data_IF_866602267953
#
_entry.id   IF_866602267953
#
_cell.length_a   1.000
_cell.length_b   1.000
_cell.length_c   1.000
_cell.angle_alpha   90.00
_cell.angle_beta   90.00
_cell.angle_gamma   90.00
#
_symmetry.space_group_name_H-M   'P 1'
#
loop_
_entity.id
_entity.type
_entity.pdbx_description
1 polymer ?
#
# COMPACT_ATOMS: atom_id res chain seq x y z
N UNK A 1 7.12 24.83 42.65
CA UNK A 1 6.04 24.10 41.73
C UNK A 1 7.03 22.85 41.31
N UNK A 2 6.01 21.61 41.44
CA UNK A 2 6.31 20.26 41.39
C UNK A 2 6.08 19.94 39.80
N UNK A 3 6.98 20.00 39.05
CA UNK A 3 6.38 19.43 37.70
C UNK A 3 6.11 17.55 37.65
N UNK A 4 5.06 16.87 38.33
CA UNK A 4 5.08 15.98 37.91
C UNK A 4 5.48 15.45 36.24
N UNK A 5 6.41 14.72 36.31
CA UNK A 5 6.70 13.33 35.16
C UNK A 5 5.77 12.60 34.75
N UNK A 6 4.67 13.09 34.08
CA UNK A 6 3.71 11.73 33.71
C UNK A 6 4.11 11.14 32.71
N UNK A 7 4.86 9.74 33.17
CA UNK A 7 5.35 8.50 32.56
C UNK A 7 4.35 7.79 31.76
N UNK A 8 3.99 8.54 30.77
CA UNK A 8 2.91 7.85 29.28
C UNK A 8 3.08 6.70 29.14
N UNK A 9 1.94 5.73 29.94
CA UNK A 9 2.39 4.20 29.81
C UNK A 9 1.17 3.95 28.97
N UNK A 10 1.76 4.18 27.14
CA UNK A 10 1.02 3.40 26.07
C UNK A 10 0.57 2.15 26.57
N UNK A 11 -0.78 2.00 26.41
CA UNK A 11 -1.62 0.76 26.08
C UNK A 11 -0.95 -0.55 25.29
N UNK A 12 -0.88 -1.06 25.56
CA UNK A 12 0.06 -2.24 24.40
C UNK A 12 -1.19 -2.19 23.70
N UNK A 13 -0.73 -1.94 22.30
CA UNK A 13 -1.24 -2.45 20.96
C UNK A 13 -1.18 -3.76 20.60
N UNK A 14 -2.26 -4.42 19.45
CA UNK A 14 -1.99 -5.75 19.11
C UNK A 14 -2.07 -5.57 17.36
N UNK A 15 -0.85 -5.84 17.54
CA UNK A 15 -0.31 -6.11 15.51
C UNK A 15 -1.09 -7.28 15.25
N UNK A 16 -1.40 -6.53 13.51
CA UNK A 16 -1.94 -8.45 13.06
C UNK A 16 -0.83 -8.11 11.54
N UNK A 17 -0.80 -9.46 11.33
CA UNK A 17 -0.26 -9.33 10.03
C UNK A 17 -1.08 -10.44 9.18
N UNK A 18 -1.24 -10.13 7.79
CA UNK A 18 -2.45 -10.50 7.06
C UNK A 18 -1.74 -10.79 5.70
N UNK A 19 -1.99 -12.24 5.02
CA UNK A 19 -1.38 -12.45 4.05
C UNK A 19 -2.57 -12.46 2.85
N UNK A 20 -2.38 -11.79 1.64
CA UNK A 20 -3.58 -11.84 0.93
C UNK A 20 -2.55 -12.09 -0.37
N UNK A 21 -3.05 -13.02 -2.02
CA UNK A 21 -2.41 -13.57 -2.22
C UNK A 21 -3.39 -13.42 -3.76
N UNK A 22 -4.56 -12.05 -3.59
CA UNK A 22 -5.57 -12.13 -4.37
C UNK A 22 -5.31 -11.64 -5.84
N UNK A 23 -5.42 -11.95 -7.23
CA UNK A 23 -4.82 -11.44 -8.07
C UNK A 23 -5.88 -10.57 -8.55
N UNK A 24 -6.86 -10.16 -7.94
CA UNK A 24 -7.92 -9.08 -8.44
C UNK A 24 -6.84 -7.69 -7.63
N UNK A 25 -6.58 -7.93 -6.83
CA UNK A 25 -5.38 -6.82 -6.38
C UNK A 25 -4.48 -5.98 -7.41
N UNK A 26 -4.26 -5.20 -8.09
CA UNK A 26 -3.22 -4.90 -9.14
C UNK A 26 -2.21 -5.07 -8.92
N UNK A 27 -1.45 -4.01 -8.04
CA UNK A 27 -0.15 -4.28 -7.29
C UNK A 27 0.09 -5.82 -7.35
N UNK A 28 -0.84 -6.82 -6.63
CA UNK A 28 -0.55 -8.06 -6.54
C UNK A 28 -0.12 -9.08 -7.45
N UNK A 29 -1.45 -8.66 -8.85
CA UNK A 29 -1.22 -9.37 -10.33
C UNK A 29 0.36 -9.03 -11.04
N UNK A 30 0.35 -7.73 -10.56
CA UNK A 30 1.64 -6.69 -11.48
C UNK A 30 3.34 -7.69 -10.84
N UNK A 31 3.08 -7.60 -9.47
CA UNK A 31 4.20 -8.54 -8.53
C UNK A 31 4.36 -9.59 -8.91
N UNK A 32 3.91 -10.28 -9.67
CA UNK A 32 3.90 -12.00 -10.01
C UNK A 32 4.44 -11.70 -11.99
N UNK A 33 3.23 -10.57 -12.68
CA UNK A 33 3.99 -10.97 -14.10
C UNK A 33 4.90 -9.91 -14.39
N UNK A 34 5.55 -9.04 -13.41
CA UNK A 34 6.62 -8.12 -14.00
C UNK A 34 7.90 -8.49 -13.27
N UNK A 35 7.84 -9.24 -12.08
CA UNK A 35 9.18 -10.37 -11.63
C UNK A 35 9.56 -8.60 -10.63
N UNK A 36 8.27 -8.05 -9.88
CA UNK A 36 8.64 -7.13 -8.98
C UNK A 36 7.91 -6.60 -7.88
N UNK A 37 8.25 -6.22 -6.82
CA UNK A 37 8.20 -5.74 -5.49
C UNK A 37 7.72 -4.82 -5.32
N UNK A 38 6.46 -4.07 -4.45
CA UNK A 38 6.15 -2.80 -4.25
C UNK A 38 6.01 -2.73 -2.53
N UNK A 39 5.91 -1.67 -1.82
CA UNK A 39 6.32 -1.46 -0.52
C UNK A 39 4.82 -0.21 -0.95
N UNK A 40 4.16 0.17 0.24
CA UNK A 40 3.29 1.33 0.26
C UNK A 40 4.34 2.34 1.04
N UNK A 41 4.41 3.63 0.31
CA UNK A 41 5.13 4.36 1.32
C UNK A 41 4.23 5.66 1.76
N UNK A 42 3.20 5.83 1.97
CA UNK A 42 1.97 7.04 2.02
C UNK A 42 0.93 6.34 1.06
N UNK A 43 -0.40 7.16 2.24
CA UNK A 43 -2.07 6.69 2.04
C UNK A 43 -2.47 7.75 2.27
N UNK A 44 -3.40 8.67 1.50
CA UNK A 44 -3.77 10.02 1.52
C UNK A 44 -5.56 9.96 1.23
N UNK A 45 -6.20 9.60 2.97
CA UNK A 45 -7.30 10.01 1.57
C UNK A 45 -8.26 11.33 0.76
N UNK A 46 -9.19 10.76 -0.10
CA UNK A 46 -9.38 11.83 -1.05
C UNK A 46 -11.17 11.73 -0.94
N UNK A 47 -11.86 12.13 0.24
CA UNK A 47 -13.16 12.03 0.52
C UNK A 47 -13.74 10.78 0.89
N UNK A 48 -14.80 10.26 0.79
CA UNK A 48 -15.87 9.27 1.69
C UNK A 48 -14.73 7.49 1.03
N UNK A 49 -15.23 7.66 -0.36
CA UNK A 49 -14.40 6.37 -1.04
C UNK A 49 -13.09 6.16 -1.79
N UNK A 50 -12.57 7.30 -1.80
CA UNK A 50 -11.62 7.73 -2.76
C UNK A 50 -10.15 7.95 -1.76
N UNK A 51 -9.10 7.34 -2.66
CA UNK A 51 -7.46 7.48 -1.57
C UNK A 51 -6.37 7.66 -2.95
N UNK A 52 -5.51 8.23 -2.37
CA UNK A 52 -4.23 8.17 -3.31
C UNK A 52 -3.11 7.03 -2.40
N UNK A 53 -2.68 5.97 -3.05
CA UNK A 53 -1.66 5.35 -2.35
C UNK A 53 -0.58 5.63 -3.51
N UNK A 54 0.51 6.10 -2.61
CA UNK A 54 1.73 5.97 -3.22
C UNK A 54 2.62 4.48 -3.18
N UNK A 55 3.29 3.93 -4.12
CA UNK A 55 4.13 2.23 -4.02
C UNK A 55 5.25 3.28 -4.39
N UNK A 56 6.47 3.06 -3.43
CA UNK A 56 7.65 2.60 -4.39
C UNK A 56 6.95 0.63 -5.15
N UNK A 57 8.42 0.86 -6.31
CA UNK A 57 8.30 -0.73 -7.23
C UNK A 57 9.83 -0.67 -6.83
N UNK A 58 10.35 -1.93 -6.76
CA UNK A 58 11.30 -2.22 -7.42
C UNK A 58 11.33 -3.42 -8.03
N UNK A 59 12.51 -3.50 -9.39
CA UNK A 59 12.68 -4.80 -10.59
C UNK A 59 11.02 -4.32 -11.49
N UNK A 60 11.42 -5.59 -12.41
CA UNK A 60 10.60 -5.57 -13.60
C UNK A 60 11.29 -3.95 -14.38
N UNK A 61 10.26 -3.84 -15.21
CA UNK A 61 10.39 -1.95 -16.09
C UNK A 61 8.89 -1.47 -15.50
N UNK A 62 9.49 -0.52 -14.88
CA UNK A 62 8.15 0.55 -13.79
C UNK A 62 7.37 0.98 -14.85
N UNK A 63 7.22 1.42 -16.20
CA UNK A 63 6.83 1.72 -17.08
C UNK A 63 5.68 0.31 -17.62
N UNK A 64 5.98 -0.63 -17.79
CA UNK A 64 5.04 -1.50 -17.80
C UNK A 64 4.67 -2.19 -16.59
N UNK A 65 4.91 -1.92 -15.41
CA UNK A 65 4.29 -2.20 -14.50
C UNK A 65 3.33 -1.27 -13.99
N UNK A 66 3.30 0.36 -14.63
CA UNK A 66 2.51 1.36 -14.07
C UNK A 66 1.51 1.17 -15.53
N UNK A 67 1.45 0.72 -16.55
CA UNK A 67 0.70 0.30 -17.79
C UNK A 67 -0.33 -0.81 -17.24
N UNK A 68 0.23 -1.74 -16.60
CA UNK A 68 -0.45 -3.17 -16.06
C UNK A 68 -1.27 -2.65 -14.87
N UNK A 69 -0.47 -2.03 -14.00
CA UNK A 69 -1.70 -1.11 -12.79
C UNK A 69 -2.54 -0.38 -13.19
N UNK A 70 -2.14 0.11 -14.31
CA UNK A 70 -3.44 1.32 -15.05
C UNK A 70 -4.70 0.54 -15.58
N UNK A 71 -4.30 -0.95 -16.11
CA UNK A 71 -5.27 -1.13 -17.04
C UNK A 71 -6.28 -2.12 -16.34
N UNK A 72 -5.96 -2.60 -14.72
CA UNK A 72 -6.53 -2.86 -13.75
C UNK A 72 -7.80 -1.86 -13.08
N UNK A 73 -8.95 -2.15 -13.28
CA UNK A 73 -9.98 -1.45 -12.59
C UNK A 73 -10.33 -0.62 -13.01
N UNK A 74 -9.28 0.56 -14.26
CA UNK A 74 -9.63 1.67 -15.05
C UNK A 74 -9.39 2.82 -13.83
N UNK A 75 -8.29 2.32 -12.86
CA UNK A 75 -7.38 3.01 -12.10
C UNK A 75 -6.47 4.57 -12.75
N UNK A 76 -6.90 5.34 -12.24
CA UNK A 76 -5.40 6.42 -12.68
C UNK A 76 -4.30 6.56 -12.04
N UNK A 77 -3.33 5.97 -12.45
CA UNK A 77 -1.52 5.72 -12.47
C UNK A 77 -1.18 6.63 -13.08
N UNK A 78 0.05 6.88 -12.39
CA UNK A 78 0.95 7.58 -12.73
C UNK A 78 2.37 7.59 -12.39
N UNK A 79 3.27 7.30 -13.18
CA UNK A 79 4.83 6.82 -12.34
C UNK A 79 5.31 8.39 -12.64
N UNK A 80 5.68 8.71 -11.35
CA UNK A 80 6.43 10.13 -11.16
C UNK A 80 7.68 10.33 -10.61
N UNK A 81 8.08 9.03 -10.00
CA UNK A 81 10.05 9.02 -10.71
C UNK A 81 10.19 7.49 -11.14
N UNK A 82 11.54 8.00 -11.99
CA UNK A 82 12.23 6.15 -11.85
C UNK A 82 13.58 6.72 -12.16
N UNK A 83 14.06 5.38 -11.30
CA UNK A 83 15.75 5.18 -11.34
C UNK A 83 15.90 3.61 -11.52
N UNK A 84 16.39 3.74 -13.03
CA UNK A 84 16.90 2.30 -12.88
C UNK A 84 15.33 1.38 -13.44
N UNK A 85 15.86 0.06 -12.66
CA UNK A 85 14.34 -0.69 -12.50
C UNK A 85 14.11 0.03 -11.04
N UNK A 86 13.66 0.77 -10.33
CA UNK A 86 12.54 1.26 -9.36
C UNK A 86 12.07 2.40 -9.83
N UNK A 87 10.87 2.60 -9.05
CA UNK A 87 10.42 3.33 -9.40
C UNK A 87 9.61 4.24 -8.21
N UNK A 88 8.66 5.74 -8.46
CA UNK A 88 7.40 5.95 -7.41
C UNK A 88 6.33 5.93 -8.23
N UNK A 89 5.65 5.74 -8.07
CA UNK A 89 3.64 5.05 -8.77
C UNK A 89 2.78 5.90 -7.95
N UNK A 90 2.26 6.53 -8.44
CA UNK A 90 0.70 6.90 -7.74
C UNK A 90 -0.33 6.19 -8.02
N UNK A 91 -0.97 6.00 -7.62
CA UNK A 91 -2.33 4.89 -7.69
C UNK A 91 -3.54 5.83 -7.25
N UNK A 92 -3.99 6.35 -7.81
CA UNK A 92 -5.79 6.38 -7.75
C UNK A 92 -7.14 5.36 -7.39
N UNK A 93 -7.12 5.47 -6.18
CA UNK A 93 -7.96 3.98 -5.96
C UNK A 93 -9.44 4.54 -5.21
N UNK A 94 -10.44 3.73 -6.17
CA UNK A 94 -11.98 4.11 -5.73
C UNK A 94 -12.42 2.71 -5.35
N UNK A 95 -12.90 3.10 -4.00
CA UNK A 95 -13.80 1.49 -3.75
C UNK A 95 -12.59 0.46 -2.90
N UNK A 96 -12.89 -0.50 -3.31
CA UNK A 96 -12.13 -1.87 -1.82
C UNK A 96 -10.55 -1.76 -2.10
N UNK A 97 -9.85 -1.04 -1.38
CA UNK A 97 -8.22 -1.16 -1.19
C UNK A 97 -8.53 -2.03 0.34
N UNK A 98 -7.29 -3.32 0.34
CA UNK A 98 -7.30 -3.85 1.61
C UNK A 98 -6.87 -3.28 2.67
N UNK A 99 -5.67 -2.19 2.75
CA UNK A 99 -5.64 -1.24 3.70
C UNK A 99 -6.54 -0.29 4.05
N UNK A 100 -7.36 0.30 2.94
CA UNK A 100 -8.86 0.90 3.46
C UNK A 100 -9.58 0.35 4.23
N UNK A 101 -9.97 -1.60 3.92
CA UNK A 101 -10.84 -1.81 4.28
C UNK A 101 -10.79 -1.98 6.30
N UNK A 102 -9.16 -2.41 6.40
CA UNK A 102 -8.78 -2.85 7.67
C UNK A 102 -8.87 -1.36 8.44
N UNK A 103 -8.45 -0.28 8.04
CA UNK A 103 -9.13 0.77 8.97
C UNK A 103 -9.98 1.41 9.15
N UNK A 104 -11.04 0.91 8.39
CA UNK A 104 -12.29 1.20 8.51
C UNK A 104 -12.77 0.33 9.37
N UNK A 105 -12.64 -0.98 9.48
CA UNK A 105 -12.95 -1.83 10.34
C UNK A 105 -11.62 -1.42 11.97
N UNK A 106 -10.93 -0.20 12.05
CA UNK A 106 -10.07 0.32 13.42
C UNK A 106 -9.07 -0.70 13.47
N UNK A 107 -8.37 -1.48 12.04
CA UNK A 107 -7.17 -1.93 12.25
C UNK A 107 -6.65 -1.44 11.20
N UNK A 108 -5.56 -0.26 11.92
CA UNK A 108 -4.93 0.81 11.06
C UNK A 108 -3.37 0.28 10.49
N UNK A 109 -3.49 0.27 9.01
CA UNK A 109 -2.20 -0.22 8.02
C UNK A 109 -0.77 0.34 8.52
N UNK A 110 -0.13 -0.04 9.08
CA UNK A 110 1.71 -0.11 9.67
C UNK A 110 2.52 0.10 8.50
N UNK A 111 2.26 -1.32 7.53
CA UNK A 111 2.97 -1.76 6.58
C UNK A 111 2.28 -2.47 5.58
N UNK A 112 2.08 -2.31 4.21
CA UNK A 112 1.80 -3.07 2.91
C UNK A 112 3.05 -3.21 2.37
N UNK A 113 3.50 -4.35 2.10
CA UNK A 113 4.41 -4.87 0.96
C UNK A 113 3.64 -6.07 0.14
N UNK A 114 4.21 -6.15 -1.03
CA UNK A 114 4.01 -7.06 -2.41
C UNK A 114 4.88 -7.76 -2.64
N UNK A 115 5.08 -8.68 -2.91
CA UNK A 115 5.76 -9.49 -3.76
C UNK A 115 5.81 -10.97 -3.73
N UNK A 116 5.80 -11.60 -5.34
CA UNK A 116 5.56 -12.39 -5.59
C UNK A 116 4.29 -13.02 -5.92
N UNK A 117 3.41 -11.96 -6.05
CA UNK A 117 2.18 -12.65 -5.82
C UNK A 117 1.12 -12.21 -4.86
N UNK A 118 2.03 -11.47 -3.46
CA UNK A 118 1.22 -12.23 -2.31
C UNK A 118 1.47 -10.66 -1.28
N UNK A 119 0.47 -10.00 -0.86
CA UNK A 119 0.52 -9.19 -0.29
C UNK A 119 0.49 -9.17 1.65
N UNK A 120 1.80 -8.74 2.08
CA UNK A 120 1.76 -8.52 3.18
C UNK A 120 1.30 -7.31 4.12
N UNK A 121 0.65 -7.13 5.14
CA UNK A 121 -0.30 -5.96 5.80
C UNK A 121 0.15 -6.01 6.88
N UNK A 122 0.68 -5.37 7.57
CA UNK A 122 1.01 -5.43 9.08
C UNK A 122 -0.56 -4.29 10.00
N UNK A 123 -0.83 -4.43 10.50
CA UNK A 123 -1.81 -3.17 11.46
C UNK A 123 -2.26 -3.75 12.77
N UNK A 124 -2.68 -2.07 12.90
CA UNK A 124 -2.79 -2.24 14.53
C UNK A 124 -4.17 -1.73 15.18
#
# INVERSE_FOLDING_TARGET
MTIRKQESRSEPVVEVELLLSDSSVPVVAASEAEDCQFDLEEFIPRGEDRHVEFYSVEGGDPDAVTEMVAEHDARETQLLSRRGDAGLLEVLVSGDSPAMLLAEHGALPRRVAVDDGEMTIAAE
#
